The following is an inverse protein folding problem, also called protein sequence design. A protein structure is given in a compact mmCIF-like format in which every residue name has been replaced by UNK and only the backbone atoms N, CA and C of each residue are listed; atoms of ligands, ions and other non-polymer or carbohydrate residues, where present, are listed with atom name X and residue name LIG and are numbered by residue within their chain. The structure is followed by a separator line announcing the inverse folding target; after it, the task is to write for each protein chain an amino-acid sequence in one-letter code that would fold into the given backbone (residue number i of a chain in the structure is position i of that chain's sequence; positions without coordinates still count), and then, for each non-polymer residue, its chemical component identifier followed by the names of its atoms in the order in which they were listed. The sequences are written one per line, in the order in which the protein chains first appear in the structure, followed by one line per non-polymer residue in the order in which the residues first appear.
data_IF_645235624206
#
_entry.id   IF_645235624206
#
_cell.length_a   1.000
_cell.length_b   1.000
_cell.length_c   1.000
_cell.angle_alpha   90.00
_cell.angle_beta   90.00
_cell.angle_gamma   90.00
#
_symmetry.space_group_name_H-M   'P 1'
#
loop_
_entity.id
_entity.type
_entity.pdbx_description
1 polymer ?
#
# COMPACT_ATOMS: atom_id res chain seq x y z
N UNK A 1 -4.26 0.29 17.13
CA UNK A 1 -3.25 0.33 15.87
C UNK A 1 -2.29 -0.79 16.38
N UNK A 2 -1.89 -1.55 15.73
CA UNK A 2 -0.75 -2.45 15.86
C UNK A 2 -0.13 -2.33 14.20
N UNK A 3 1.26 -2.32 14.57
CA UNK A 3 2.14 -1.97 13.69
C UNK A 3 3.47 -3.03 13.39
N UNK A 4 3.51 -3.65 12.48
CA UNK A 4 4.71 -4.21 12.49
C UNK A 4 5.49 -3.23 11.41
N UNK A 5 6.93 -3.65 11.65
CA UNK A 5 8.57 -2.66 10.86
C UNK A 5 9.12 -3.89 10.12
N UNK A 6 8.88 -4.06 9.36
CA UNK A 6 10.25 -4.66 8.33
C UNK A 6 11.19 -4.18 8.07
N UNK A 7 12.60 -4.27 8.62
CA UNK A 7 13.29 -2.87 8.03
C UNK A 7 14.05 -3.11 6.96
N UNK A 8 13.63 -3.69 5.72
CA UNK A 8 13.97 -3.79 4.54
C UNK A 8 12.70 -4.54 3.56
N UNK A 9 11.72 -3.87 3.19
CA UNK A 9 10.70 -4.62 1.83
C UNK A 9 11.28 -5.19 0.90
N UNK A 10 11.56 -6.50 0.50
CA UNK A 10 11.71 -6.88 -0.58
C UNK A 10 10.87 -6.63 -1.46
N UNK A 11 10.91 -6.97 -2.85
CA UNK A 11 9.72 -7.06 -3.60
C UNK A 11 8.62 -8.68 -3.46
N UNK A 12 9.41 -9.17 -2.54
CA UNK A 12 8.44 -10.65 -2.68
C UNK A 12 7.31 -10.18 -1.72
N UNK A 13 7.28 -9.27 -0.37
CA UNK A 13 6.89 -9.08 0.38
C UNK A 13 5.61 -8.09 0.11
N UNK A 14 5.61 -7.30 -1.38
CA UNK A 14 4.75 -6.69 -2.14
C UNK A 14 3.50 -7.48 -2.52
N UNK A 15 4.38 -8.97 -3.01
CA UNK A 15 2.95 -9.68 -4.05
C UNK A 15 2.07 -10.60 -2.84
N UNK A 16 3.38 -10.77 -1.84
CA UNK A 16 2.18 -11.60 -0.68
C UNK A 16 1.13 -10.53 0.05
N UNK A 17 1.81 -9.13 0.15
CA UNK A 17 0.97 -8.48 0.85
C UNK A 17 -0.12 -7.97 -0.45
N UNK A 18 -0.28 -8.13 -1.62
CA UNK A 18 -1.17 -8.29 -2.36
C UNK A 18 -1.98 -9.38 -2.61
N UNK A 19 -1.66 -10.03 -2.13
CA UNK A 19 -2.61 -11.65 -2.08
C UNK A 19 -3.46 -11.39 -0.98
N UNK A 20 -2.63 -10.96 0.36
CA UNK A 20 -3.28 -10.91 1.69
C UNK A 20 -4.40 -9.90 1.75
N UNK A 21 -4.26 -8.69 0.48
CA UNK A 21 -5.16 -8.16 0.24
C UNK A 21 -6.69 -8.30 -0.17
N UNK A 22 -6.83 -9.58 -0.72
CA UNK A 22 -7.65 -10.41 -1.54
C UNK A 22 -8.94 -10.87 -0.09
N UNK A 23 -7.78 -11.22 0.41
CA UNK A 23 -9.10 -11.54 1.60
C UNK A 23 -9.40 -11.44 2.91
N UNK A 24 -8.91 -9.79 2.96
CA UNK A 24 -9.13 -8.85 3.86
C UNK A 24 -10.78 -9.08 4.87
N UNK A 25 -11.37 -8.86 3.31
CA UNK A 25 -12.85 -8.99 3.99
C UNK A 25 -13.21 -10.63 4.87
N UNK A 26 -12.86 -11.10 4.13
CA UNK A 26 -13.02 -12.91 4.78
C UNK A 26 -12.49 -13.01 6.41
N UNK A 27 -11.48 -12.11 6.71
CA UNK A 27 -10.56 -11.98 7.87
C UNK A 27 -11.82 -11.02 8.84
N UNK A 28 -12.02 -9.60 8.30
CA UNK A 28 -12.48 -8.69 8.54
C UNK A 28 -14.23 -8.36 8.04
N UNK A 29 -15.11 -9.58 8.34
CA UNK A 29 -16.11 -9.62 7.05
C UNK A 29 -17.02 -7.82 7.84
N UNK A 30 -16.81 -7.21 8.63
CA UNK A 30 -17.83 -6.38 9.09
C UNK A 30 -17.55 -4.77 8.45
N UNK A 31 -16.12 -5.06 7.95
CA UNK A 31 -15.76 -4.09 7.05
C UNK A 31 -16.43 -3.85 5.69
N UNK A 32 -16.85 -4.82 5.07
CA UNK A 32 -17.26 -5.40 3.97
C UNK A 32 -18.42 -3.96 3.43
N UNK A 33 -18.30 -3.65 2.41
CA UNK A 33 -18.82 -2.30 2.18
C UNK A 33 -17.92 -0.95 2.18
N UNK A 34 -17.12 -1.28 2.81
CA UNK A 34 -16.08 -0.20 2.91
C UNK A 34 -15.06 0.11 1.69
N UNK A 35 -14.64 1.37 1.51
CA UNK A 35 -13.33 1.40 0.56
C UNK A 35 -12.24 0.96 1.33
N UNK A 36 -11.35 -0.17 0.74
CA UNK A 36 -10.01 -0.47 1.30
C UNK A 36 -8.84 0.24 0.98
N UNK A 37 -8.48 1.39 1.37
CA UNK A 37 -7.39 1.67 1.04
C UNK A 37 -5.69 1.39 1.80
N UNK A 38 -5.39 0.20 0.90
CA UNK A 38 -3.90 -0.26 1.23
C UNK A 38 -3.08 0.50 1.55
N UNK A 39 -2.41 0.46 2.41
CA UNK A 39 -0.62 1.06 2.73
C UNK A 39 0.40 0.55 2.81
N UNK A 40 1.40 0.13 1.80
CA UNK A 40 2.79 -0.47 2.45
C UNK A 40 3.41 0.73 2.88
N UNK A 41 4.25 0.49 3.83
CA UNK A 41 5.26 1.65 4.77
C UNK A 41 6.29 1.25 5.01
N UNK A 42 7.72 1.75 4.90
CA UNK A 42 9.24 1.31 4.78
C UNK A 42 9.40 2.71 5.02
N UNK A 43 10.43 3.13 5.96
CA UNK A 43 11.45 3.94 5.82
C UNK A 43 11.82 4.28 5.03
N UNK A 44 12.22 3.43 4.04
CA UNK A 44 12.73 3.87 2.72
C UNK A 44 12.31 2.81 1.01
N UNK A 45 11.84 3.44 0.43
CA UNK A 45 11.32 2.28 -0.57
C UNK A 45 11.95 3.26 -2.14
N UNK A 46 12.70 2.44 -2.97
CA UNK A 46 12.94 2.68 -4.22
C UNK A 46 12.23 2.72 -5.39
N UNK A 47 12.49 3.27 -6.52
CA UNK A 47 11.78 3.68 -7.34
C UNK A 47 10.91 2.77 -8.24
N UNK A 48 11.42 1.16 -8.47
CA UNK A 48 10.96 0.52 -8.53
C UNK A 48 9.67 -0.13 -7.90
N UNK A 49 10.17 -0.72 -6.40
CA UNK A 49 8.84 -0.64 -5.86
C UNK A 49 8.17 0.15 -5.76
N UNK A 50 7.85 1.69 -5.53
CA UNK A 50 7.06 2.40 -5.83
C UNK A 50 6.14 2.71 -7.24
N UNK A 51 6.66 2.03 -7.91
CA UNK A 51 6.18 1.70 -9.67
C UNK A 51 5.22 0.67 -9.43
N UNK A 52 6.03 -0.52 -8.93
CA UNK A 52 4.94 -2.27 -8.44
C UNK A 52 3.71 -1.75 -7.86
N UNK A 53 3.77 -0.66 -5.96
CA UNK A 53 2.68 -0.37 -5.39
C UNK A 53 1.76 0.19 -6.05
N UNK A 54 1.98 1.09 -6.83
CA UNK A 54 1.43 1.99 -7.97
C UNK A 54 0.27 1.07 -8.61
N UNK A 55 0.55 0.14 -9.36
CA UNK A 55 0.16 -0.66 -10.51
C UNK A 55 -0.75 -1.31 -9.85
N UNK A 56 -0.40 -1.57 -8.47
CA UNK A 56 -1.42 -3.00 -7.47
C UNK A 56 -2.08 -1.84 -7.15
N UNK A 57 -2.31 -0.41 -7.45
CA UNK A 57 -3.35 0.76 -6.55
C UNK A 57 -3.67 0.30 -4.57
N UNK A 58 -2.14 0.75 -4.53
CA UNK A 58 -1.77 0.35 -3.08
C UNK A 58 -0.39 1.64 -2.68
N UNK A 59 -0.71 2.09 -1.87
CA UNK A 59 0.07 3.50 -1.40
C UNK A 59 0.79 3.35 -1.17
N UNK A 60 2.09 3.72 -1.15
CA UNK A 60 3.52 3.76 -0.88
C UNK A 60 3.78 4.86 0.08
N UNK A 61 4.20 4.61 1.18
CA UNK A 61 4.49 5.38 2.59
C UNK A 61 6.02 5.02 3.25
N UNK A 62 6.72 6.56 3.20
CA UNK A 62 7.96 6.39 3.46
C UNK A 62 8.58 7.24 4.18
N UNK A 63 9.14 7.69 4.83
CA UNK A 63 10.07 8.68 5.40
C UNK A 63 10.46 9.90 4.38
N UNK A 64 9.85 11.02 4.19
CA UNK A 64 10.27 12.30 4.01
C UNK A 64 11.59 12.95 4.79
N UNK A 65 11.56 14.22 4.92
CA UNK A 65 12.58 15.20 5.66
C UNK A 65 12.61 14.66 6.81
N UNK A 66 11.19 14.91 7.37
CA UNK A 66 10.80 15.01 8.46
C UNK A 66 9.55 14.55 9.18
N UNK A 67 8.62 13.47 7.82
CA UNK A 67 7.83 12.62 8.41
C UNK A 67 7.63 11.87 7.46
N UNK A 68 6.12 10.84 7.82
CA UNK A 68 5.92 10.15 6.44
C UNK A 68 5.16 10.29 5.51
N UNK A 69 5.56 9.86 4.48
CA UNK A 69 4.59 10.80 2.99
C UNK A 69 4.17 9.76 2.42
N UNK A 70 3.15 9.79 1.46
CA UNK A 70 2.79 9.18 0.76
C UNK A 70 3.09 9.86 -0.73
N UNK A 71 4.50 8.39 -1.21
CA UNK A 71 5.36 8.86 -2.49
C UNK A 71 4.52 8.77 -3.58
N UNK A 72 3.04 8.22 -3.74
CA UNK A 72 2.33 7.79 -4.87
C UNK A 72 0.49 8.62 -4.45
N UNK A 73 0.87 9.30 -3.98
CA UNK A 73 -1.03 9.56 -3.70
C UNK A 73 -1.59 10.34 -4.81
N UNK A 74 -1.36 10.95 -5.69
CA UNK A 74 -1.82 11.38 -6.54
C UNK A 74 -1.92 10.26 -8.07
N UNK A 75 -0.69 9.51 -8.46
CA UNK A 75 -1.07 8.46 -9.16
C UNK A 75 -2.21 7.18 -8.64
N UNK A 76 -1.96 7.02 -7.29
CA UNK A 76 -2.92 6.08 -7.20
C UNK A 76 -5.18 6.59 -6.52
N UNK A 77 -4.82 8.36 -6.80
CA UNK A 77 -5.87 8.48 -6.87
C UNK A 77 -6.61 8.33 -8.44
N UNK A 78 -5.72 9.10 -9.06
CA UNK A 78 -6.14 9.13 -10.77
C UNK A 78 -6.49 7.79 -10.98
N UNK A 79 -5.34 6.82 -10.87
CA UNK A 79 -5.61 5.59 -11.05
C UNK A 79 -7.62 4.99 -10.46
N UNK A 80 -7.71 5.05 -9.05
CA UNK A 80 -9.33 5.04 -8.80
C UNK A 80 -10.13 5.46 -9.13
N UNK A 81 -9.82 6.96 -10.15
CA UNK A 81 -10.99 7.40 -10.48
C UNK A 81 -11.34 7.53 -12.01
N UNK A 82 -9.64 6.90 -13.11
CA UNK A 82 -10.04 6.15 -14.03
C UNK A 82 -10.55 4.70 -13.92
N UNK A 83 -10.52 3.87 -12.76
CA UNK A 83 -11.24 2.49 -12.96
C UNK A 83 -12.63 2.20 -12.74
N UNK A 84 -13.37 3.58 -12.44
CA UNK A 84 -14.51 3.54 -12.42
C UNK A 84 -15.37 3.69 -13.45
#
# INVERSE_FOLDING_TARGET
MISEAKLIGRVSDIDEFADALKEVFEFFPEYRGYALAPIFASLALGPDVVRRLTRLNIYALALGERTMELLNLEQVRARRANGR
#
